data_IF_996716106940
#
_entry.id   IF_996716106940
#
_cell.length_a   1.000
_cell.length_b   1.000
_cell.length_c   1.000
_cell.angle_alpha   90.00
_cell.angle_beta   90.00
_cell.angle_gamma   90.00
#
_symmetry.space_group_name_H-M   'P 1'
#
loop_
_entity.id
_entity.type
_entity.pdbx_description
1 polymer ?
#
# COMPACT_ATOMS: atom_id res chain seq x y z
N UNK A 1 4.12 66.95 17.81
CA UNK A 1 5.06 66.16 16.56
C UNK A 1 5.88 64.99 17.22
N UNK A 2 6.65 65.09 17.97
CA UNK A 2 7.77 64.24 18.53
C UNK A 2 6.78 62.60 18.88
N UNK A 3 5.13 63.19 19.54
CA UNK A 3 4.81 61.80 19.96
C UNK A 3 3.94 61.33 19.03
N UNK A 4 3.46 62.15 18.39
CA UNK A 4 2.51 61.16 16.95
C UNK A 4 3.94 60.22 15.73
N UNK A 5 4.86 60.58 15.97
CA UNK A 5 6.03 59.85 14.97
C UNK A 5 6.02 59.17 16.12
N UNK A 6 6.35 58.78 17.24
CA UNK A 6 6.42 57.54 17.50
C UNK A 6 5.02 56.39 17.23
N UNK A 7 4.02 56.81 17.62
CA UNK A 7 2.70 55.75 17.59
C UNK A 7 3.40 55.21 16.00
N UNK A 8 3.34 56.09 15.16
CA UNK A 8 3.37 55.29 13.40
C UNK A 8 4.88 54.31 13.38
N UNK A 9 5.84 54.84 14.10
CA UNK A 9 6.79 53.61 14.06
C UNK A 9 6.81 52.31 15.22
N UNK A 10 5.99 52.92 15.99
CA UNK A 10 5.37 51.33 16.80
C UNK A 10 4.26 50.76 15.57
N UNK A 11 3.23 51.19 15.14
CA UNK A 11 2.75 50.09 14.53
C UNK A 11 2.99 49.73 13.05
N UNK A 12 4.03 50.25 12.44
CA UNK A 12 4.87 49.80 11.34
C UNK A 12 5.80 48.48 11.84
N UNK A 13 6.39 48.34 12.87
CA UNK A 13 6.99 47.42 13.62
C UNK A 13 6.14 46.27 13.63
N UNK A 14 4.81 46.16 14.40
CA UNK A 14 3.82 45.86 14.32
C UNK A 14 3.29 44.69 12.99
N UNK A 15 3.09 45.62 12.12
CA UNK A 15 3.12 44.88 10.73
C UNK A 15 3.76 43.76 10.20
N UNK A 16 4.77 44.08 10.41
CA UNK A 16 6.19 43.27 10.00
C UNK A 16 6.29 41.80 10.40
N UNK A 17 6.00 41.72 11.67
CA UNK A 17 5.86 40.59 12.49
C UNK A 17 4.97 39.78 12.25
N UNK A 18 3.93 39.83 11.77
CA UNK A 18 3.04 39.19 11.26
C UNK A 18 3.03 37.96 9.64
N UNK A 19 4.22 38.10 8.59
CA UNK A 19 4.20 37.08 7.58
C UNK A 19 5.25 35.80 8.58
N UNK A 20 4.14 34.99 9.27
CA UNK A 20 5.18 33.62 9.62
C UNK A 20 4.07 33.03 8.11
N UNK A 21 5.26 33.06 6.89
CA UNK A 21 4.67 31.68 6.06
C UNK A 21 4.51 30.51 6.59
N UNK A 22 3.53 30.44 6.92
CA UNK A 22 2.74 28.87 7.11
C UNK A 22 3.37 27.87 6.04
N UNK A 23 4.71 27.56 6.06
CA UNK A 23 5.07 26.17 5.53
C UNK A 23 3.82 25.50 5.30
N UNK A 24 3.65 25.39 3.51
CA UNK A 24 2.65 24.68 2.83
C UNK A 24 3.01 22.80 3.26
N UNK A 25 2.62 22.08 3.84
CA UNK A 25 2.62 20.89 4.60
C UNK A 25 2.14 20.24 2.97
N UNK A 26 3.29 19.21 2.97
CA UNK A 26 3.15 18.01 1.72
C UNK A 26 2.11 16.90 2.73
N UNK A 27 0.61 16.31 2.40
CA UNK A 27 0.20 15.42 2.74
C UNK A 27 0.52 14.22 1.08
N UNK A 28 1.03 13.17 2.15
CA UNK A 28 1.34 11.93 1.38
C UNK A 28 0.44 11.12 1.86
N UNK A 29 0.31 9.86 1.35
CA UNK A 29 -0.59 8.45 1.55
C UNK A 29 0.19 7.00 1.46
N UNK A 30 0.40 6.20 1.87
CA UNK A 30 0.95 4.83 2.00
C UNK A 30 -0.42 3.83 1.77
N UNK A 31 -0.57 3.15 0.49
CA UNK A 31 -1.65 2.29 0.74
C UNK A 31 -1.08 1.05 0.97
N UNK A 32 -1.44 0.26 2.18
CA UNK A 32 -1.04 -1.16 2.76
C UNK A 32 -2.23 -2.04 2.58
N UNK A 33 -2.21 -2.93 3.61
CA UNK A 33 -3.55 -4.50 3.35
C UNK A 33 -4.36 -4.32 4.21
N UNK A 34 -5.04 -5.27 4.72
CA UNK A 34 -5.81 -5.71 5.93
C UNK A 34 -4.51 -5.37 7.14
N UNK A 35 -5.76 -4.73 8.26
CA UNK A 35 -5.41 -4.40 9.31
C UNK A 35 -4.41 -5.43 10.61
N UNK A 36 -4.61 -6.82 9.90
CA UNK A 36 -3.81 -7.88 10.02
C UNK A 36 -2.88 -8.26 9.42
N UNK A 37 -2.62 -7.84 8.28
CA UNK A 37 -1.17 -8.32 7.93
C UNK A 37 0.09 -7.02 8.07
N UNK A 38 1.12 -7.96 7.46
CA UNK A 38 2.20 -7.04 7.53
C UNK A 38 1.94 -5.37 7.05
N UNK A 39 1.48 -5.22 6.26
CA UNK A 39 1.85 -4.16 5.40
C UNK A 39 1.21 -3.08 6.04
N UNK A 40 0.44 -3.01 6.77
CA UNK A 40 -0.23 -1.97 7.75
C UNK A 40 0.50 -1.61 9.10
N UNK A 41 0.53 -2.17 9.73
CA UNK A 41 1.87 -1.80 10.97
C UNK A 41 2.84 -1.59 10.16
N UNK A 42 3.60 -2.30 9.18
CA UNK A 42 4.97 -1.52 8.84
C UNK A 42 4.63 -0.18 7.77
N UNK A 43 3.90 -0.37 6.70
CA UNK A 43 3.32 1.39 6.47
C UNK A 43 2.74 2.21 7.45
N UNK A 44 2.08 1.92 8.78
CA UNK A 44 2.39 3.13 10.14
C UNK A 44 3.38 3.60 10.33
N UNK A 45 4.58 2.37 10.49
CA UNK A 45 5.69 2.65 11.21
C UNK A 45 6.57 3.47 10.46
N UNK A 46 6.60 3.66 8.87
CA UNK A 46 7.58 3.88 8.47
C UNK A 46 6.61 5.58 7.54
N UNK A 47 5.15 5.47 8.00
CA UNK A 47 4.27 6.84 8.12
C UNK A 47 4.87 7.58 9.72
N UNK A 48 4.90 6.90 10.61
CA UNK A 48 5.48 7.06 11.80
C UNK A 48 7.03 8.09 11.50
N UNK A 49 8.05 7.30 10.99
CA UNK A 49 9.35 7.29 11.09
C UNK A 49 9.36 9.04 10.01
N UNK A 50 8.67 9.06 8.69
CA UNK A 50 8.90 10.21 7.86
C UNK A 50 8.08 11.63 8.43
N UNK A 51 7.15 11.57 9.30
CA UNK A 51 6.42 12.42 10.17
C UNK A 51 7.54 13.16 11.10
N UNK A 52 8.44 12.37 11.48
CA UNK A 52 9.07 12.29 12.48
C UNK A 52 10.60 12.91 11.96
N UNK A 53 11.15 12.80 10.94
CA UNK A 53 11.84 12.89 10.56
C UNK A 53 12.07 13.98 9.28
N UNK A 54 11.11 13.76 8.69
CA UNK A 54 11.18 15.18 7.38
C UNK A 54 10.42 16.25 7.80
N UNK A 55 10.56 17.00 7.26
CA UNK A 55 10.10 18.26 7.86
C UNK A 55 8.97 18.79 7.04
N UNK A 56 7.87 19.31 7.05
CA UNK A 56 6.78 19.64 6.26
C UNK A 56 5.99 18.69 5.20
N UNK A 57 6.29 17.87 5.90
CA UNK A 57 5.64 16.12 5.16
C UNK A 57 5.12 15.66 6.38
N UNK A 58 3.64 15.47 6.35
CA UNK A 58 2.71 14.94 6.89
C UNK A 58 1.96 13.41 5.73
N UNK A 59 2.69 12.17 6.59
CA UNK A 59 2.23 11.01 5.94
C UNK A 59 1.19 10.10 6.73
N UNK A 60 -0.08 9.83 6.09
CA UNK A 60 -0.47 8.52 6.50
C UNK A 60 -0.65 7.06 6.16
N UNK A 61 -0.59 5.97 6.81
CA UNK A 61 -1.07 5.15 6.33
C UNK A 61 -2.58 4.70 6.68
N UNK A 62 -2.53 4.13 5.00
CA UNK A 62 -3.89 3.75 4.66
C UNK A 62 -4.21 2.23 4.31
N UNK A 63 -5.06 1.39 5.38
CA UNK A 63 -6.03 0.44 5.09
C UNK A 63 -6.23 -0.08 3.70
N UNK A 64 -6.37 -1.15 2.69
CA UNK A 64 -6.45 -1.36 1.64
C UNK A 64 -6.42 -3.30 0.99
N UNK A 65 -6.59 -3.33 -0.07
CA UNK A 65 -6.18 -4.86 -0.39
C UNK A 65 -5.10 -5.44 -0.92
N UNK A 66 -4.11 -4.82 -0.56
CA UNK A 66 -2.74 -5.07 -0.82
C UNK A 66 -2.30 -4.52 -2.57
N UNK A 67 -1.43 -5.64 -2.97
CA UNK A 67 -0.70 -5.41 -4.34
C UNK A 67 -1.38 -4.78 -5.34
N UNK A 68 -2.29 -5.81 -6.00
CA UNK A 68 -2.70 -4.95 -7.66
C UNK A 68 -3.89 -4.06 -7.24
N UNK A 69 -4.69 -3.79 -6.25
CA UNK A 69 -5.30 -2.74 -5.61
C UNK A 69 -4.91 -1.68 -5.41
N UNK A 70 -3.55 -1.52 -4.66
CA UNK A 70 -2.83 -0.49 -4.26
C UNK A 70 -1.57 0.00 -5.83
N UNK A 71 -1.68 -1.06 -6.29
CA UNK A 71 -1.05 -0.47 -7.45
C UNK A 71 -1.91 0.28 -8.78
N UNK A 72 -3.16 -0.20 -8.45
CA UNK A 72 -4.33 0.46 -9.32
C UNK A 72 -4.94 2.10 -8.61
N UNK A 73 -4.40 2.41 -7.17
CA UNK A 73 -4.30 3.43 -6.20
C UNK A 73 -3.38 4.55 -6.94
N UNK A 74 -2.05 3.82 -7.36
CA UNK A 74 -0.76 4.54 -7.74
C UNK A 74 -1.27 5.05 -9.14
N UNK A 75 -2.05 4.35 -10.15
CA UNK A 75 -1.74 4.37 -11.42
C UNK A 75 -2.95 6.09 -11.71
N UNK A 76 -3.73 5.63 -10.70
CA UNK A 76 -5.11 7.44 -10.49
C UNK A 76 -4.65 7.89 -9.74
N UNK A 77 -3.30 7.88 -9.42
CA UNK A 77 -2.91 9.08 -8.75
C UNK A 77 -3.90 9.74 -7.20
N UNK A 78 -4.34 8.17 -6.47
CA UNK A 78 -4.94 8.37 -5.42
C UNK A 78 -4.49 8.15 -4.31
N UNK A 79 -3.25 7.80 -4.37
CA UNK A 79 -2.37 7.82 -3.47
C UNK A 79 -0.50 7.94 -3.65
N UNK A 80 0.02 8.43 -2.83
CA UNK A 80 1.65 9.16 -2.82
C UNK A 80 2.47 7.34 -3.06
N UNK A 81 2.57 6.61 -2.05
CA UNK A 81 3.39 5.43 -2.22
C UNK A 81 2.35 3.86 -1.60
N UNK A 82 2.74 2.91 -1.75
CA UNK A 82 1.95 2.06 -1.58
C UNK A 82 2.97 0.63 -1.54
N UNK A 83 2.70 -0.39 -0.39
CA UNK A 83 3.36 -1.70 0.03
C UNK A 83 2.86 -2.49 -1.17
N UNK A 84 3.87 -2.65 -1.86
CA UNK A 84 3.29 -4.11 -2.77
C UNK A 84 4.58 -5.32 -3.22
N UNK A 85 4.09 -6.44 -3.95
CA UNK A 85 4.95 -7.43 -4.10
C UNK A 85 5.43 -7.39 -5.08
N UNK A 86 6.42 -7.70 -5.29
CA UNK A 86 7.49 -7.43 -6.62
C UNK A 86 6.62 -8.57 -7.92
N UNK A 87 6.36 -9.43 -8.12
CA UNK A 87 5.82 -10.69 -8.99
C UNK A 87 4.62 -9.65 -9.55
N UNK A 88 4.08 -8.70 -8.68
CA UNK A 88 2.51 -8.41 -9.31
C UNK A 88 2.94 -6.81 -9.33
N UNK A 89 3.99 -6.05 -9.18
CA UNK A 89 4.58 -4.84 -9.60
C UNK A 89 5.65 -5.56 -11.01
N UNK A 90 5.93 -6.39 -11.26
CA UNK A 90 6.12 -6.66 -12.82
C UNK A 90 5.19 -7.07 -13.92
N UNK A 91 4.29 -7.78 -12.92
CA UNK A 91 2.82 -7.80 -14.24
C UNK A 91 2.58 -6.51 -14.43
N UNK A 92 2.43 -5.46 -13.29
CA UNK A 92 1.94 -4.15 -13.84
C UNK A 92 2.90 -3.34 -14.85
N UNK A 93 4.18 -3.55 -14.34
CA UNK A 93 4.62 -2.80 -15.56
C UNK A 93 4.70 -3.38 -17.14
N UNK A 94 4.46 -4.21 -17.28
CA UNK A 94 4.12 -5.18 -18.52
C UNK A 94 2.75 -4.96 -19.40
N UNK A 95 1.72 -4.82 -18.20
CA UNK A 95 0.24 -4.40 -18.21
C UNK A 95 0.03 -6.10 -18.58
N UNK A 96 0.33 -7.55 -17.67
CA UNK A 96 -0.29 -8.52 -17.61
C UNK A 96 -1.09 -8.46 -16.76
N UNK A 97 -2.01 -9.45 -16.98
CA UNK A 97 -3.21 -10.00 -16.12
C UNK A 97 -2.16 -9.63 -14.25
N UNK A 98 -3.08 -9.27 -13.46
CA UNK A 98 -4.58 -8.49 -13.71
C UNK A 98 -4.96 -6.96 -14.07
N UNK A 99 -3.68 -6.99 -14.63
CA UNK A 99 -3.49 -5.63 -15.58
C UNK A 99 -4.20 -5.08 -16.93
N UNK A 100 -4.30 -4.70 -17.38
CA UNK A 100 -5.23 -4.27 -18.81
C UNK A 100 -4.07 -3.60 -19.92
N UNK A 101 -3.04 -2.51 -19.53
CA UNK A 101 -2.04 -2.04 -19.70
C UNK A 101 -1.44 -1.98 -18.97
N UNK A 102 0.29 -1.16 -19.60
CA UNK A 102 1.30 -1.24 -18.53
C UNK A 102 1.11 0.07 -17.62
N UNK A 103 1.31 0.32 -16.31
CA UNK A 103 1.54 0.72 -15.16
C UNK A 103 2.91 1.89 -15.21
N UNK A 104 2.48 3.03 -16.01
CA UNK A 104 3.77 3.70 -16.67
C UNK A 104 4.24 4.49 -15.30
N UNK A 105 3.13 4.91 -14.58
CA UNK A 105 3.35 5.65 -13.35
C UNK A 105 4.55 4.80 -11.88
N UNK A 106 4.46 3.74 -12.11
CA UNK A 106 5.13 2.84 -11.14
C UNK A 106 6.41 3.24 -10.91
N UNK A 107 6.92 3.66 -9.91
CA UNK A 107 8.47 3.60 -9.28
C UNK A 107 8.72 2.63 -7.96
N UNK A 108 10.18 2.00 -8.10
CA UNK A 108 10.27 1.17 -7.01
C UNK A 108 11.07 2.14 -6.21
N UNK A 109 10.71 2.32 -4.81
CA UNK A 109 11.36 3.49 -3.71
C UNK A 109 12.75 2.33 -3.12
N UNK A 110 11.82 1.10 -2.46
CA UNK A 110 13.23 0.00 -1.54
C UNK A 110 12.25 -1.39 -1.81
N UNK A 111 13.15 -2.11 -1.42
CA UNK A 111 13.10 -3.63 -1.19
C UNK A 111 12.80 -4.10 0.33
N UNK A 112 11.72 -4.04 0.75
CA UNK A 112 11.55 -3.96 2.26
C UNK A 112 12.04 -5.16 3.01
N UNK A 113 11.22 -6.35 2.94
CA UNK A 113 11.88 -7.47 3.20
C UNK A 113 11.21 -8.69 1.91
N UNK A 114 11.35 -10.15 2.28
CA UNK A 114 10.76 -10.97 1.19
C UNK A 114 9.66 -11.77 2.11
N UNK A 115 8.54 -11.80 0.96
CA UNK A 115 7.49 -12.39 1.45
C UNK A 115 7.53 -13.58 0.70
N UNK A 116 7.16 -15.02 1.49
CA UNK A 116 6.99 -16.28 1.02
C UNK A 116 5.67 -16.82 1.80
N UNK A 117 5.72 -17.61 0.11
CA UNK A 117 4.36 -18.25 -0.48
C UNK A 117 4.28 -19.31 1.28
N UNK A 118 3.63 -19.31 1.69
CA UNK A 118 3.11 -20.45 3.04
C UNK A 118 1.83 -21.35 2.54
N UNK A 119 1.56 -22.42 2.25
CA UNK A 119 0.57 -22.81 2.37
C UNK A 119 0.23 -24.25 3.38
N UNK A 120 -0.52 -23.57 4.12
CA UNK A 120 -0.78 -24.39 5.28
C UNK A 120 -2.32 -25.02 5.81
N UNK A 121 -2.48 -26.10 6.71
CA UNK A 121 -3.21 -26.63 6.51
C UNK A 121 -3.79 -27.28 7.76
N UNK A 122 -5.13 -27.34 8.35
CA UNK A 122 -5.32 -27.40 9.63
C UNK A 122 -5.07 -29.26 9.97
N UNK A 123 -3.85 -29.51 11.17
CA UNK A 123 -4.11 -30.95 11.45
C UNK A 123 -5.00 -31.93 11.23
N UNK A 124 -5.03 -32.96 10.48
CA UNK A 124 -5.92 -33.90 10.45
C UNK A 124 -6.95 -33.77 9.24
N UNK A 125 -6.36 -32.80 7.97
CA UNK A 125 -6.82 -32.41 6.96
C UNK A 125 -6.71 -33.49 5.95
N UNK A 126 -6.01 -34.57 6.47
CA UNK A 126 -5.31 -35.12 5.55
C UNK A 126 -4.96 -34.81 4.17
N UNK A 127 -4.40 -33.21 3.39
CA UNK A 127 -3.83 -32.64 2.68
C UNK A 127 -2.08 -32.73 3.06
N UNK A 128 -1.75 -33.37 2.11
CA UNK A 128 -0.03 -33.23 1.83
C UNK A 128 0.13 -32.48 0.59
N UNK A 129 -0.63 -32.71 -0.28
CA UNK A 129 0.05 -31.52 -1.60
C UNK A 129 -1.02 -30.57 -2.03
N UNK A 130 -0.16 -29.92 -3.22
CA UNK A 130 -1.50 -29.14 -3.78
C UNK A 130 -2.14 -29.67 -4.36
N UNK A 131 -2.29 -30.49 -5.08
CA UNK A 131 -3.18 -31.05 -5.67
C UNK A 131 -4.68 -32.03 -5.15
N UNK A 132 -4.32 -32.05 -3.68
CA UNK A 132 -5.20 -33.01 -2.89
C UNK A 132 -6.63 -31.36 -2.57
N UNK A 133 -5.92 -30.26 -2.90
CA UNK A 133 -6.60 -29.51 -2.56
C UNK A 133 -8.26 -29.48 -3.33
N UNK A 134 -8.09 -30.03 -4.26
CA UNK A 134 -9.32 -30.17 -5.21
C UNK A 134 -10.82 -30.77 -4.49
N UNK A 135 -11.69 -29.71 -4.81
CA UNK A 135 -13.23 -30.35 -4.09
C UNK A 135 -12.99 -29.62 -2.35
N UNK A 136 -11.89 -29.08 -1.90
CA UNK A 136 -11.94 -28.52 -0.53
C UNK A 136 -12.20 -27.31 -0.36
N UNK A 137 -12.05 -26.61 0.58
CA UNK A 137 -12.60 -25.46 1.02
C UNK A 137 -11.26 -24.35 1.13
N UNK A 138 -10.94 -23.72 0.20
CA UNK A 138 -9.20 -22.99 0.70
C UNK A 138 -9.28 -21.62 0.30
N UNK A 139 -9.07 -20.56 1.70
CA UNK A 139 -8.80 -19.22 1.42
C UNK A 139 -7.56 -18.93 0.26
N UNK A 140 -7.79 -18.45 -0.51
CA UNK A 140 -7.53 -17.65 -1.58
C UNK A 140 -7.27 -16.15 -1.70
N UNK A 141 -7.49 -15.44 -0.74
CA UNK A 141 -6.80 -14.41 -0.75
C UNK A 141 -7.91 -13.28 -0.69
N UNK A 142 -7.89 -11.80 -0.40
CA UNK A 142 -8.74 -11.31 -1.01
C UNK A 142 -8.82 -10.61 -2.27
N UNK A 143 -10.09 -10.68 -3.27
CA UNK A 143 -9.38 -10.06 -4.52
C UNK A 143 -8.97 -8.94 -4.78
N UNK A 144 -7.58 -8.82 -5.72
CA UNK A 144 -6.93 -7.62 -6.22
C UNK A 144 -5.71 -8.31 -5.09
N UNK A 145 -5.76 -8.52 -3.96
CA UNK A 145 -4.22 -9.33 -3.29
C UNK A 145 -3.42 -9.58 -3.51
N UNK A 146 -2.17 -9.37 -3.23
CA UNK A 146 -0.86 -10.05 -3.64
C UNK A 146 -1.14 -11.60 -3.63
N UNK A 147 -1.61 -12.36 -2.53
CA UNK A 147 -1.89 -13.03 -1.95
C UNK A 147 -2.46 -14.05 -3.58
N UNK A 148 -3.61 -13.63 -3.95
CA UNK A 148 -4.45 -13.76 -4.84
C UNK A 148 -3.79 -13.83 -6.50
N UNK A 149 -2.84 -12.76 -6.80
CA UNK A 149 -2.05 -12.94 -7.78
C UNK A 149 -1.17 -14.30 -7.59
N UNK A 150 -0.60 -14.23 -7.09
CA UNK A 150 0.19 -15.42 -6.50
C UNK A 150 -0.09 -16.74 -6.57
N UNK A 151 -1.03 -17.15 -6.25
CA UNK A 151 -2.24 -18.74 -5.95
C UNK A 151 -2.64 -18.23 -7.58
N UNK A 152 -2.90 -17.46 -8.23
CA UNK A 152 -3.57 -17.64 -9.70
C UNK A 152 -2.08 -18.03 -10.56
N UNK A 153 -1.18 -17.34 -10.33
CA UNK A 153 0.22 -17.84 -11.18
C UNK A 153 0.51 -19.13 -10.82
N UNK A 154 0.30 -20.14 -9.77
CA UNK A 154 0.54 -21.24 -8.85
C UNK A 154 -0.23 -22.11 -9.37
N UNK A 155 -1.37 -21.94 -9.20
CA UNK A 155 -2.39 -22.87 -9.87
C UNK A 155 -2.48 -23.51 -11.36
N UNK A 156 -2.51 -21.74 -12.17
CA UNK A 156 -1.88 -22.20 -13.40
C UNK A 156 -0.74 -23.45 -13.94
N UNK A 157 0.29 -23.05 -12.83
CA UNK A 157 1.54 -23.98 -13.36
C UNK A 157 1.13 -25.11 -12.55
N UNK A 158 0.54 -25.46 -11.67
CA UNK A 158 0.13 -27.04 -11.46
C UNK A 158 -1.55 -27.63 -11.98
N UNK A 159 -1.81 -26.53 -13.02
CA UNK A 159 -3.06 -27.07 -13.87
C UNK A 159 -4.08 -26.92 -13.01
N UNK A 160 -4.01 -25.76 -11.75
CA UNK A 160 -5.62 -25.59 -10.89
C UNK A 160 -5.90 -24.84 -11.25
N UNK A 161 -7.45 -24.77 -11.10
CA UNK A 161 -8.60 -23.44 -11.31
C UNK A 161 -9.32 -24.03 -10.18
N UNK A 162 -9.54 -22.37 -9.52
CA UNK A 162 -10.96 -21.72 -8.71
C UNK A 162 -12.21 -22.41 -8.40
N UNK A 163 -12.65 -22.68 -9.94
CA UNK A 163 -13.44 -23.98 -9.95
C UNK A 163 -13.09 -25.62 -9.42
N UNK A 164 -11.82 -25.68 -9.32
CA UNK A 164 -11.58 -27.18 -8.89
C UNK A 164 -11.56 -27.30 -7.11
N UNK A 165 -12.61 -26.43 -6.22
CA UNK A 165 -12.20 -26.53 -5.19
C UNK A 165 -13.70 -24.70 -4.56
N UNK A 166 -13.60 -24.99 -3.50
CA UNK A 166 -14.63 -23.76 -2.78
C UNK A 166 -13.88 -22.69 -2.23
N UNK A 167 -13.36 -22.19 -3.18
CA UNK A 167 -12.49 -21.07 -3.16
C UNK A 167 -13.14 -19.29 -2.02
N UNK A 168 -12.41 -19.65 -0.75
CA UNK A 168 -12.87 -18.46 -0.15
C UNK A 168 -11.92 -17.58 -0.27
N UNK A 169 -12.68 -16.15 -1.03
CA UNK A 169 -11.53 -14.48 -1.00
C UNK A 169 -11.70 -14.03 0.46
N UNK A 170 -11.02 -14.50 1.19
CA UNK A 170 -11.29 -13.86 2.24
C UNK A 170 -9.80 -12.90 2.82
N UNK A 171 -9.75 -11.82 3.36
CA UNK A 171 -8.70 -10.18 4.02
C UNK A 171 -8.05 -11.22 5.28
N UNK A 172 -7.24 -10.39 5.51
CA UNK A 172 -6.88 -10.83 7.28
C UNK A 172 -7.31 -10.51 8.19
#
# INVERSE_FOLDING_TARGET
MKKVLGVFLAVGLLLVAGSAVAADKTFLSIATGGVAGTYYPLGGGLAQVMNSHVPDVEVTAETGNASAANINLIAGHEVSMALVQNDVSYLAARGEKPFNKPVENLRMIASLYPEHVQCITVKGSGIKSLMEIKGKRVSVGAPGSGVAGSLSSIFSVAGLKYSDMNADFLDF
#
